data_IF_409885741317
#
_entry.id   IF_409885741317
#
_cell.length_a   1.000
_cell.length_b   1.000
_cell.length_c   1.000
_cell.angle_alpha   90.00
_cell.angle_beta   90.00
_cell.angle_gamma   90.00
#
_symmetry.space_group_name_H-M   'P 1'
#
loop_
_entity.id
_entity.type
_entity.pdbx_description
1 polymer ?
#
# COMPACT_ATOMS: atom_id res chain seq x y z
N UNK A 1 -5.23 -8.82 -13.76
CA UNK A 1 -4.76 -8.99 -12.46
C UNK A 1 -5.90 -9.38 -11.22
N UNK A 2 -6.10 -10.43 -10.63
CA UNK A 2 -6.81 -11.11 -9.78
C UNK A 2 -6.41 -11.14 -8.45
N UNK A 3 -7.62 -10.81 -7.36
CA UNK A 3 -7.39 -10.67 -5.93
C UNK A 3 -8.47 -11.06 -5.12
N UNK A 4 -8.64 -12.10 -4.63
CA UNK A 4 -9.83 -13.55 -4.15
C UNK A 4 -10.81 -13.70 -5.12
N UNK A 5 -10.96 -13.60 -6.81
CA UNK A 5 -11.40 -14.09 -7.60
C UNK A 5 -12.32 -12.73 -8.37
N UNK A 6 -11.86 -11.25 -7.79
CA UNK A 6 -12.13 -10.67 -8.55
C UNK A 6 -11.37 -10.07 -9.70
N UNK A 7 -11.73 -9.95 -10.92
CA UNK A 7 -10.83 -9.51 -11.75
C UNK A 7 -10.70 -8.22 -11.87
N UNK A 8 -9.60 -7.37 -11.90
CA UNK A 8 -8.72 -6.24 -12.57
C UNK A 8 -8.28 -5.95 -13.47
N UNK A 9 -9.03 -5.25 -13.89
CA UNK A 9 -8.46 -4.52 -15.34
C UNK A 9 -8.58 -3.28 -16.56
N UNK A 10 -8.03 -2.88 -17.17
CA UNK A 10 -8.53 -1.48 -17.78
C UNK A 10 -10.36 -1.60 -18.30
N UNK A 11 -10.82 -2.54 -18.85
CA UNK A 11 -11.81 -2.48 -18.86
C UNK A 11 -13.18 -3.13 -17.88
N UNK A 12 -12.40 -3.10 -16.77
CA UNK A 12 -13.77 -3.49 -15.82
C UNK A 12 -14.24 -2.45 -14.42
N UNK A 13 -15.14 -2.28 -14.12
CA UNK A 13 -15.25 -1.00 -13.51
C UNK A 13 -13.79 -0.76 -11.84
N UNK A 14 -13.59 0.30 -11.65
CA UNK A 14 -12.61 0.24 -10.97
C UNK A 14 -12.85 -0.74 -9.26
N UNK A 15 -11.68 -1.09 -9.02
CA UNK A 15 -11.28 -2.03 -7.65
C UNK A 15 -11.25 -1.02 -6.63
N UNK A 16 -12.14 -0.56 -5.68
CA UNK A 16 -11.96 0.42 -4.96
C UNK A 16 -11.40 -0.29 -3.21
N UNK A 17 -10.25 0.65 -2.55
CA UNK A 17 -9.31 0.63 -2.13
C UNK A 17 -9.72 1.25 -0.90
N UNK A 18 -10.33 1.06 -0.09
CA UNK A 18 -10.12 2.01 1.46
C UNK A 18 -8.44 1.70 1.85
N UNK A 19 -8.23 3.03 2.18
CA UNK A 19 -7.23 3.09 3.14
C UNK A 19 -7.12 3.31 4.78
N UNK A 20 -6.40 2.54 5.13
CA UNK A 20 -6.90 3.04 6.64
C UNK A 20 -5.79 3.28 7.36
N UNK A 21 -4.35 2.89 7.08
CA UNK A 21 -3.32 3.75 6.86
C UNK A 21 -3.20 3.86 8.82
N UNK A 22 -2.83 4.90 9.77
CA UNK A 22 -2.61 4.81 10.64
C UNK A 22 -4.34 5.60 11.71
N UNK A 23 -5.13 5.59 10.74
CA UNK A 23 -6.30 6.42 11.01
C UNK A 23 -7.18 5.45 12.21
N UNK A 24 -6.49 4.24 12.91
CA UNK A 24 -6.78 3.55 13.54
C UNK A 24 -6.83 4.43 15.36
N UNK A 25 -5.59 5.24 15.27
CA UNK A 25 -5.23 5.99 16.41
C UNK A 25 -5.02 5.48 17.82
N UNK A 26 -4.19 4.04 17.37
CA UNK A 26 -4.09 2.90 18.73
C UNK A 26 -4.66 2.31 19.23
N UNK A 27 -5.67 2.03 18.59
CA UNK A 27 -6.92 1.17 19.25
C UNK A 27 -7.60 0.53 18.02
N UNK A 28 -7.44 -0.79 18.59
CA UNK A 28 -7.84 -1.94 17.64
C UNK A 28 -9.16 -2.18 17.36
N UNK A 29 -10.00 -1.60 18.07
CA UNK A 29 -11.85 -1.90 17.79
C UNK A 29 -12.21 -0.53 16.61
N UNK A 30 -11.28 0.77 16.56
CA UNK A 30 -11.40 1.72 15.54
C UNK A 30 -10.95 1.05 14.39
N UNK A 31 -9.98 0.20 14.10
CA UNK A 31 -9.36 0.08 13.14
C UNK A 31 -10.60 -0.94 12.80
N UNK A 32 -11.17 -2.32 13.79
CA UNK A 32 -12.14 -2.91 13.30
C UNK A 32 -13.42 -2.21 12.93
N UNK A 33 -14.04 -1.38 13.60
CA UNK A 33 -14.98 -0.24 12.62
C UNK A 33 -14.60 0.22 11.57
N UNK A 34 -13.20 0.41 11.21
CA UNK A 34 -13.04 1.46 10.35
C UNK A 34 -13.68 -0.05 8.66
N UNK A 35 -12.84 -1.14 9.07
CA UNK A 35 -13.20 -2.50 7.85
C UNK A 35 -13.96 -2.69 8.06
N UNK A 36 -15.74 -2.53 9.31
CA UNK A 36 -16.83 -2.69 8.95
C UNK A 36 -17.51 -1.52 7.49
N UNK A 37 -16.65 -0.12 8.52
CA UNK A 37 -17.61 1.06 7.36
C UNK A 37 -17.16 1.43 6.02
N UNK A 38 -15.84 0.80 5.65
CA UNK A 38 -15.41 0.25 4.70
C UNK A 38 -16.38 -0.37 4.01
N UNK A 39 -16.77 -1.35 4.01
CA UNK A 39 -17.81 -2.70 3.63
C UNK A 39 -18.99 -2.16 3.62
N UNK A 40 -19.54 -1.25 3.98
CA UNK A 40 -20.88 -0.58 4.11
C UNK A 40 -20.75 0.44 3.16
N UNK A 41 -19.56 1.26 3.23
CA UNK A 41 -19.24 2.04 2.04
C UNK A 41 -19.27 1.60 0.79
N UNK A 42 -19.25 0.50 0.25
CA UNK A 42 -19.24 -0.46 -1.07
C UNK A 42 -17.98 -0.57 -1.36
N UNK A 43 -16.79 -0.56 -0.64
CA UNK A 43 -15.45 -0.28 -0.69
C UNK A 43 -15.16 -2.02 -1.02
N UNK A 44 -14.21 -2.58 -2.10
CA UNK A 44 -13.67 -4.27 -2.62
C UNK A 44 -12.85 -4.56 -1.52
N UNK A 45 -12.21 -3.33 -1.41
CA UNK A 45 -10.80 -4.17 -0.69
C UNK A 45 -10.53 -2.82 0.76
N UNK A 46 -10.34 -3.13 1.95
CA UNK A 46 -9.13 -2.36 2.46
C UNK A 46 -7.75 -2.63 2.56
N UNK A 47 -7.21 -1.38 2.56
CA UNK A 47 -5.71 -1.56 2.95
C UNK A 47 -4.89 -1.22 4.19
N UNK A 48 -4.23 -1.96 5.00
CA UNK A 48 -3.34 -0.99 5.81
C UNK A 48 -1.55 -1.25 5.49
N UNK A 49 -1.30 -1.05 6.54
CA UNK A 49 0.33 -1.16 6.65
C UNK A 49 1.21 -1.93 7.51
N UNK A 50 2.03 -2.34 6.99
CA UNK A 50 2.75 -3.37 7.85
C UNK A 50 4.10 -2.96 8.13
N UNK A 51 4.73 -2.27 9.24
CA UNK A 51 6.06 -1.97 9.54
C UNK A 51 6.03 -1.60 11.31
N UNK A 52 7.17 -1.63 11.28
CA UNK A 52 7.56 -1.06 12.99
C UNK A 52 8.63 0.15 12.81
N UNK A 53 8.39 1.09 13.60
CA UNK A 53 9.54 2.29 13.80
C UNK A 53 10.60 1.96 13.51
N UNK A 54 11.35 0.80 14.05
CA UNK A 54 13.12 0.21 14.04
C UNK A 54 12.79 -0.05 12.46
N UNK A 55 12.02 -0.56 11.48
CA UNK A 55 12.08 -0.86 9.84
C UNK A 55 11.81 0.76 9.26
N UNK A 56 11.36 1.37 9.65
CA UNK A 56 11.55 2.42 8.72
C UNK A 56 12.27 3.74 9.28
N UNK A 57 13.12 3.87 10.15
CA UNK A 57 14.22 4.96 10.50
C UNK A 57 14.86 4.60 11.85
N UNK A 58 16.21 5.26 11.84
CA UNK A 58 16.73 4.75 13.14
C UNK A 58 16.11 6.18 14.34
N UNK A 59 15.91 5.24 15.85
CA UNK A 59 15.73 5.72 17.31
C UNK A 59 17.01 6.79 17.16
N UNK A 60 16.20 8.27 16.89
CA UNK A 60 17.36 9.40 16.82
C UNK A 60 16.15 10.67 17.15
N UNK A 61 16.49 10.76 17.85
CA UNK A 61 15.33 12.25 18.29
C UNK A 61 15.91 13.51 17.67
N UNK A 62 17.00 13.17 17.02
CA UNK A 62 17.71 14.48 16.00
C UNK A 62 17.09 14.98 14.84
N UNK A 63 16.27 13.79 13.91
CA UNK A 63 15.36 13.97 12.88
C UNK A 63 13.57 14.71 13.19
N UNK A 64 13.82 15.85 13.61
CA UNK A 64 12.26 15.72 13.75
C UNK A 64 11.64 16.54 12.54
N UNK A 65 10.53 16.53 12.32
CA UNK A 65 9.44 16.91 11.53
C UNK A 65 9.69 18.50 11.59
N UNK A 66 10.29 19.17 10.91
CA UNK A 66 10.06 20.74 10.71
C UNK A 66 8.98 21.37 10.25
N UNK A 67 7.83 20.72 9.77
CA UNK A 67 6.90 21.74 8.55
C UNK A 67 5.81 20.62 8.56
N UNK A 68 4.47 21.04 8.37
CA UNK A 68 3.72 20.17 8.29
C UNK A 68 2.94 19.87 9.66
N UNK A 69 1.69 19.07 9.41
CA UNK A 69 0.61 18.90 10.37
C UNK A 69 1.41 17.80 11.15
N UNK A 70 2.28 17.43 11.27
CA UNK A 70 3.84 16.49 12.13
C UNK A 70 4.50 17.11 12.82
N UNK A 71 4.59 18.72 12.43
CA UNK A 71 5.86 19.73 13.22
C UNK A 71 6.35 19.35 14.72
N UNK A 72 7.30 18.96 14.98
CA UNK A 72 7.23 19.52 16.40
C UNK A 72 7.65 17.80 17.07
N UNK A 73 7.49 17.01 16.32
CA UNK A 73 7.48 15.48 16.61
C UNK A 73 8.86 14.50 15.75
N UNK A 74 9.33 13.90 16.70
CA UNK A 74 10.41 13.18 15.86
C UNK A 74 10.15 12.28 14.49
N UNK A 75 10.57 11.73 13.65
CA UNK A 75 10.32 11.37 12.76
C UNK A 75 9.80 9.94 13.32
N UNK A 76 10.81 8.99 14.11
CA UNK A 76 10.54 7.75 15.08
C UNK A 76 9.46 7.30 15.99
N UNK A 77 9.40 8.48 16.52
CA UNK A 77 8.08 8.60 17.10
C UNK A 77 6.37 8.42 16.75
N UNK A 78 6.57 9.47 15.11
CA UNK A 78 5.59 9.49 14.42
C UNK A 78 5.47 8.21 14.14
N UNK A 79 6.50 7.19 13.48
CA UNK A 79 6.15 5.93 13.10
C UNK A 79 5.88 4.92 14.20
N UNK A 80 6.28 5.52 15.76
CA UNK A 80 5.84 4.29 16.53
C UNK A 80 4.39 4.75 17.01
N UNK A 81 3.62 6.16 16.92
CA UNK A 81 2.30 6.00 17.02
C UNK A 81 1.18 5.74 15.87
N UNK A 82 2.00 5.89 14.58
CA UNK A 82 1.41 5.52 13.30
C UNK A 82 1.33 3.96 12.86
N UNK A 83 2.28 2.77 13.91
CA UNK A 83 2.26 1.65 13.15
C UNK A 83 1.25 0.99 13.75
N UNK A 84 0.97 -0.53 12.50
CA UNK A 84 -0.21 -0.88 12.71
C UNK A 84 0.97 -2.23 14.00
N UNK A 85 0.00 -2.19 14.92
CA UNK A 85 0.72 -3.45 15.97
C UNK A 85 0.69 -4.86 14.91
N UNK A 86 1.54 -5.55 15.11
CA UNK A 86 2.23 -7.18 14.43
C UNK A 86 1.02 -7.97 15.24
N UNK A 87 0.70 -8.11 16.75
CA UNK A 87 -0.43 -8.85 16.92
C UNK A 87 -2.17 -8.89 16.57
N UNK A 88 -2.27 -7.23 16.06
CA UNK A 88 -3.52 -6.88 15.31
C UNK A 88 -3.43 -7.43 14.23
N UNK A 89 -3.00 -8.17 13.37
CA UNK A 89 -2.59 -8.32 11.86
C UNK A 89 -3.87 -9.39 11.87
N UNK A 90 -3.35 -10.68 12.93
CA UNK A 90 -4.36 -11.88 12.89
C UNK A 90 -6.07 -11.78 12.80
N UNK A 91 -6.00 -10.48 13.71
CA UNK A 91 -7.67 -10.23 14.19
C UNK A 91 -8.40 -9.95 13.09
N UNK A 92 -7.61 -8.43 12.84
CA UNK A 92 -8.04 -7.36 11.30
C UNK A 92 -8.15 -8.36 10.04
N UNK A 93 -7.65 -9.17 9.88
CA UNK A 93 -7.56 -10.53 8.63
C UNK A 93 -8.79 -11.20 8.90
N UNK A 94 -9.14 -12.19 10.13
CA UNK A 94 -10.00 -12.52 10.62
C UNK A 94 -11.32 -11.77 10.89
N UNK A 95 -11.53 -10.48 11.20
CA UNK A 95 -12.90 -9.94 10.89
C UNK A 95 -13.19 -8.97 9.50
N UNK A 96 -11.95 -8.83 8.69
CA UNK A 96 -12.25 -8.58 7.47
C UNK A 96 -12.74 -9.82 6.60
N UNK A 97 -12.41 -11.00 6.54
CA UNK A 97 -13.40 -11.91 5.94
C UNK A 97 -14.58 -12.19 6.72
N UNK A 98 -14.96 -12.05 8.24
CA UNK A 98 -16.34 -12.32 9.03
C UNK A 98 -17.37 -11.08 7.94
N UNK A 99 -17.01 -10.09 7.89
CA UNK A 99 -17.49 -8.87 7.23
C UNK A 99 -17.34 -8.62 5.51
N UNK A 100 -17.05 -9.98 4.72
CA UNK A 100 -16.83 -10.36 3.81
C UNK A 100 -15.92 -9.47 2.74
N UNK A 101 -14.99 -8.64 3.46
CA UNK A 101 -14.19 -7.40 2.30
C UNK A 101 -12.85 -8.20 2.06
N UNK A 102 -12.56 -7.83 1.20
CA UNK A 102 -10.67 -7.81 1.07
C UNK A 102 -10.12 -7.25 2.10
N UNK A 103 -8.83 -7.32 2.66
CA UNK A 103 -8.23 -6.45 3.38
C UNK A 103 -6.34 -7.49 2.31
N UNK A 104 -5.87 -6.47 2.61
CA UNK A 104 -4.37 -6.94 2.29
C UNK A 104 -3.55 -5.62 2.61
N UNK A 105 -2.08 -5.48 2.96
CA UNK A 105 -1.01 -4.33 3.19
C UNK A 105 0.02 -4.23 2.45
N UNK A 106 0.47 -2.94 2.17
CA UNK A 106 2.06 -2.52 2.26
C UNK A 106 2.68 -2.75 3.57
N UNK A 107 3.80 -4.02 2.98
CA UNK A 107 4.66 -4.02 3.88
C UNK A 107 5.61 -3.42 3.40
N UNK A 108 6.57 -3.06 4.60
CA UNK A 108 8.21 -1.94 4.22
C UNK A 108 9.59 -2.92 4.62
N UNK A 109 9.54 -4.01 5.19
CA UNK A 109 10.31 -4.71 4.63
C UNK A 109 9.96 -6.71 4.88
N UNK A 110 11.05 -6.72 4.58
CA UNK A 110 10.82 -8.39 4.48
C UNK A 110 10.01 -9.65 5.76
N UNK A 111 10.39 -8.99 6.73
CA UNK A 111 9.75 -9.48 8.17
C UNK A 111 8.24 -9.29 7.92
N UNK A 112 7.63 -8.38 7.48
CA UNK A 112 6.32 -7.80 7.65
C UNK A 112 5.84 -8.49 6.19
N UNK A 113 6.73 -9.01 5.14
CA UNK A 113 6.36 -9.53 4.43
C UNK A 113 6.04 -11.35 4.53
N UNK A 114 6.59 -11.59 5.60
CA UNK A 114 6.69 -13.14 6.03
C UNK A 114 5.50 -13.33 7.09
N UNK A 115 5.07 -11.91 8.00
CA UNK A 115 4.08 -11.87 8.72
C UNK A 115 2.84 -11.81 7.90
N UNK A 116 2.68 -11.05 6.75
CA UNK A 116 1.93 -11.31 5.65
C UNK A 116 1.69 -12.29 4.87
N UNK A 117 2.54 -13.16 5.02
CA UNK A 117 2.30 -14.68 3.73
C UNK A 117 1.53 -15.82 5.33
N UNK A 118 1.98 -15.50 6.32
CA UNK A 118 1.60 -16.41 7.91
C UNK A 118 0.17 -16.08 7.99
N UNK A 119 -0.38 -15.35 7.48
CA UNK A 119 -1.92 -14.49 7.55
C UNK A 119 -2.58 -15.00 6.01
N UNK A 120 -1.84 -15.50 5.04
CA UNK A 120 -2.98 -15.56 4.02
C UNK A 120 -2.86 -14.46 3.04
N UNK A 121 -2.20 -13.12 3.93
CA UNK A 121 -2.49 -12.21 2.79
C UNK A 121 -2.44 -12.52 1.37
N UNK A 122 -3.49 -11.65 0.86
CA UNK A 122 -4.49 -11.93 -0.66
C UNK A 122 -3.66 -11.20 -2.04
N UNK A 123 -2.51 -10.55 -1.73
CA UNK A 123 -2.32 -9.43 -2.41
C UNK A 123 -1.35 -8.11 -1.28
N UNK A 124 0.08 -7.49 -2.31
CA UNK A 124 0.91 -6.99 -1.73
C UNK A 124 1.33 -5.81 -2.29
N UNK A 125 1.05 -4.47 -1.61
CA UNK A 125 1.04 -3.00 -1.90
C UNK A 125 2.60 -2.46 -1.68
N UNK A 126 3.15 -2.29 -2.86
CA UNK A 126 4.58 -1.37 -2.91
C UNK A 126 4.30 0.33 -2.95
N UNK A 127 4.62 1.31 -2.09
CA UNK A 127 4.41 2.43 -1.78
C UNK A 127 5.13 2.68 -2.54
N UNK A 128 4.60 4.60 -2.54
CA UNK A 128 5.53 4.76 -3.51
C UNK A 128 7.33 5.50 -3.23
N UNK A 129 7.25 5.60 -2.01
CA UNK A 129 8.51 5.74 -1.29
C UNK A 129 9.38 4.16 -1.89
N UNK A 130 9.34 3.01 -1.56
CA UNK A 130 9.48 1.84 -1.64
C UNK A 130 9.89 1.59 -3.32
N UNK A 131 9.11 2.41 -4.60
CA UNK A 131 9.06 1.96 -5.63
C UNK A 131 10.68 1.92 -6.06
N UNK A 132 11.46 2.10 -5.81
CA UNK A 132 12.75 1.94 -5.58
C UNK A 132 13.96 0.70 -4.59
N UNK A 133 13.38 0.49 -3.56
CA UNK A 133 13.45 -0.70 -3.07
C UNK A 133 13.41 -2.36 -4.12
N UNK A 134 13.89 -2.42 -4.84
CA UNK A 134 14.57 -3.39 -5.51
C UNK A 134 14.08 -4.75 -4.98
N UNK A 135 15.03 -4.69 -3.79
CA UNK A 135 15.46 -6.22 -3.17
C UNK A 135 14.31 -6.50 -2.65
N UNK A 136 13.03 -5.64 -1.99
CA UNK A 136 11.92 -5.67 -1.53
C UNK A 136 10.69 -6.15 -2.24
N UNK A 137 10.93 -5.36 -3.88
CA UNK A 137 9.84 -6.12 -4.60
C UNK A 137 10.13 -7.05 -5.42
N UNK A 138 11.62 -7.79 -5.11
CA UNK A 138 12.21 -8.74 -5.54
C UNK A 138 12.03 -10.05 -4.28
N UNK A 139 11.55 -9.70 -3.34
CA UNK A 139 11.16 -10.84 -2.04
C UNK A 139 9.68 -10.58 -2.57
N UNK A 140 9.08 -9.80 -2.35
CA UNK A 140 7.43 -9.99 -3.00
C UNK A 140 7.08 -10.72 -4.21
N UNK A 141 8.21 -10.65 -5.06
CA UNK A 141 7.16 -11.02 -5.83
C UNK A 141 7.72 -12.84 -5.74
N UNK A 142 8.48 -12.99 -5.09
CA UNK A 142 8.42 -14.65 -5.09
C UNK A 142 7.45 -15.36 -4.06
N UNK A 143 6.40 -14.89 -3.28
CA UNK A 143 5.14 -15.01 -3.31
C UNK A 143 4.27 -15.05 -4.61
N UNK A 144 4.09 -15.19 -5.09
CA UNK A 144 3.73 -15.14 -6.89
C UNK A 144 1.94 -14.39 -6.18
N UNK A 145 1.79 -13.87 -5.87
CA UNK A 145 0.20 -12.78 -4.91
C UNK A 145 0.45 -11.70 -6.32
N UNK A 146 -0.90 -11.13 -6.45
CA UNK A 146 -0.77 -9.77 -6.91
C UNK A 146 -0.51 -8.64 -6.25
N UNK A 147 0.45 -7.63 -7.08
CA UNK A 147 1.62 -6.73 -6.54
C UNK A 147 0.75 -5.20 -7.31
N UNK A 148 0.83 -4.64 -6.69
CA UNK A 148 -0.03 -3.17 -6.60
C UNK A 148 1.03 -2.13 -6.28
N UNK A 149 1.70 -1.51 -7.16
CA UNK A 149 2.83 -0.84 -7.29
C UNK A 149 2.36 1.08 -6.92
N UNK A 150 2.67 2.01 -6.52
CA UNK A 150 2.70 3.11 -6.79
C UNK A 150 3.36 4.35 -7.17
N UNK A 151 3.89 5.19 -8.18
CA UNK A 151 4.63 5.75 -8.80
C UNK A 151 4.57 6.88 -8.84
N UNK A 152 4.27 7.40 -7.20
CA UNK A 152 4.45 9.05 -6.80
C UNK A 152 5.93 9.04 -6.72
N UNK A 153 6.55 10.00 -7.27
CA UNK A 153 7.91 11.07 -7.53
C UNK A 153 8.76 10.24 -8.11
N UNK A 154 8.05 8.54 -8.70
CA UNK A 154 9.25 7.97 -9.51
C UNK A 154 9.34 8.45 -11.17
N UNK A 155 10.25 8.26 -11.50
CA UNK A 155 10.98 8.45 -12.63
C UNK A 155 10.35 7.49 -13.50
N UNK A 156 10.66 7.56 -14.89
CA UNK A 156 10.03 6.78 -15.82
C UNK A 156 10.50 4.97 -15.48
N UNK A 157 12.22 5.42 -15.67
CA UNK A 157 13.18 4.24 -15.54
C UNK A 157 12.97 3.51 -14.34
N UNK A 158 12.92 4.30 -13.14
CA UNK A 158 12.43 3.60 -11.85
C UNK A 158 11.18 2.57 -11.69
N UNK A 159 10.44 3.20 -12.49
CA UNK A 159 9.23 2.63 -12.55
C UNK A 159 9.25 1.39 -13.37
N UNK A 160 9.94 1.11 -14.79
CA UNK A 160 10.36 0.56 -15.37
C UNK A 160 11.33 -0.44 -14.54
N UNK A 161 12.48 -0.26 -13.61
CA UNK A 161 12.73 -1.50 -12.85
C UNK A 161 11.90 -1.93 -12.01
N UNK A 162 11.06 -1.14 -11.13
CA UNK A 162 10.58 -2.16 -10.55
C UNK A 162 9.41 -2.82 -11.03
N UNK A 163 9.00 -2.71 -12.53
CA UNK A 163 7.82 -3.42 -12.90
C UNK A 163 8.74 -4.92 -13.09
N UNK A 164 9.85 -4.97 -13.88
CA UNK A 164 11.13 -5.83 -14.03
C UNK A 164 11.06 -6.49 -12.83
N UNK A 165 11.27 -5.95 -12.15
CA UNK A 165 11.52 -6.53 -10.26
C UNK A 165 10.40 -7.44 -10.05
N UNK A 166 9.32 -7.21 -10.32
CA UNK A 166 7.53 -7.63 -9.42
C UNK A 166 7.53 -8.80 -10.58
N UNK A 167 8.29 -8.53 -12.27
CA UNK A 167 8.19 -9.32 -12.52
C UNK A 167 8.95 -11.09 -12.50
N UNK A 168 10.20 -10.67 -11.81
CA UNK A 168 11.42 -11.84 -11.93
C UNK A 168 11.07 -13.11 -11.61
N UNK A 169 9.74 -13.48 -10.89
CA UNK A 169 9.35 -14.65 -10.14
C UNK A 169 8.24 -15.11 -11.15
N UNK A 170 8.27 -14.65 -12.32
CA UNK A 170 7.47 -15.38 -13.51
C UNK A 170 5.88 -14.33 -12.86
N UNK A 171 5.87 -13.50 -11.85
CA UNK A 171 4.67 -12.91 -11.75
C UNK A 171 3.73 -11.80 -12.59
N UNK A 172 2.92 -12.24 -12.99
CA UNK A 172 1.98 -11.56 -14.10
C UNK A 172 1.17 -10.73 -13.78
N UNK A 173 0.61 -10.75 -12.32
CA UNK A 173 -0.34 -10.03 -11.62
C UNK A 173 0.15 -8.99 -11.36
N UNK A 174 0.21 -7.89 -11.95
CA UNK A 174 1.08 -6.27 -11.61
C UNK A 174 -0.55 -5.38 -11.83
N UNK A 175 -0.26 -4.52 -10.95
CA UNK A 175 -0.99 -3.27 -11.14
C UNK A 175 -0.18 -1.91 -10.85
N UNK A 176 -0.28 -0.70 -11.79
CA UNK A 176 0.65 0.44 -11.40
C UNK A 176 -0.80 1.31 -11.07
N UNK A 177 -0.52 2.39 -10.07
CA UNK A 177 -0.96 3.75 -9.36
C UNK A 177 -0.61 4.85 -9.95
N UNK A 178 -1.00 5.49 -10.47
CA UNK A 178 -0.36 6.95 -10.19
C UNK A 178 -0.93 7.72 -9.01
N UNK A 179 -0.17 8.23 -8.69
CA UNK A 179 -0.18 8.75 -7.45
C UNK A 179 0.60 10.09 -7.29
N UNK A 180 0.21 11.56 -6.48
CA UNK A 180 0.40 12.43 -6.10
C UNK A 180 0.95 12.26 -4.31
N UNK A 181 2.67 12.29 -4.22
CA UNK A 181 2.94 12.14 -2.64
C UNK A 181 2.77 13.28 -2.17
N UNK A 182 1.60 14.18 -1.85
CA UNK A 182 1.50 15.18 -1.41
C UNK A 182 0.07 14.73 -0.62
N UNK A 183 0.45 15.51 1.00
CA UNK A 183 -0.88 15.10 1.98
C UNK A 183 -1.00 16.14 2.51
N UNK A 184 -2.37 17.26 1.82
CA UNK A 184 -2.94 16.49 0.78
C UNK A 184 -2.72 16.76 -0.43
N UNK A 185 -3.02 16.31 -1.32
CA UNK A 185 -2.74 16.60 -2.76
C UNK A 185 -3.70 17.80 -3.44
N UNK A 186 -3.20 18.76 -3.97
CA UNK A 186 -3.46 19.65 -4.92
C UNK A 186 -4.63 19.15 -5.56
N UNK A 187 -5.64 19.71 -6.16
CA UNK A 187 -6.35 19.34 -7.61
C UNK A 187 -5.38 19.35 -8.98
N UNK A 188 -4.85 20.41 -8.75
CA UNK A 188 -3.84 20.91 -9.93
C UNK A 188 -2.70 19.98 -9.92
N UNK A 189 -2.02 19.48 -8.81
CA UNK A 189 -0.84 18.73 -9.16
C UNK A 189 -1.29 17.01 -9.53
N UNK A 190 -2.68 17.14 -9.78
CA UNK A 190 -3.02 15.71 -10.28
C UNK A 190 -2.51 14.88 -11.40
N UNK A 191 -2.32 15.61 -12.51
CA UNK A 191 -2.17 15.61 -13.88
C UNK A 191 -2.44 14.22 -14.01
N UNK A 192 -4.08 14.15 -14.44
CA UNK A 192 -4.80 12.59 -14.40
C UNK A 192 -4.71 12.10 -15.52
N UNK A 193 -3.85 12.80 -16.93
CA UNK A 193 -3.23 12.37 -18.00
C UNK A 193 -2.17 11.48 -17.56
N UNK A 194 -1.54 11.07 -16.80
CA UNK A 194 -0.68 10.51 -16.49
C UNK A 194 -0.97 8.80 -16.11
N UNK A 195 -2.23 8.70 -16.41
CA UNK A 195 -3.00 7.16 -16.35
C UNK A 195 -2.99 7.41 -17.57
N UNK A 196 -3.40 7.58 -18.63
CA UNK A 196 -3.17 7.01 -19.73
C UNK A 196 -1.62 7.17 -20.38
N UNK A 197 -1.13 7.66 -19.63
CA UNK A 197 0.84 7.19 -20.11
C UNK A 197 0.84 6.56 -19.77
N UNK A 198 1.01 5.68 -18.23
CA UNK A 198 1.01 4.92 -18.15
C UNK A 198 0.57 3.13 -18.32
N UNK A 199 -0.41 3.52 -18.53
CA UNK A 199 -1.35 2.17 -19.29
C UNK A 199 -0.44 2.44 -20.80
N UNK A 200 -0.13 3.31 -21.97
CA UNK A 200 0.38 3.17 -22.85
C UNK A 200 2.00 2.51 -23.01
N UNK A 201 2.55 3.16 -21.99
CA UNK A 201 3.62 2.47 -21.50
C UNK A 201 4.05 1.16 -21.36
N UNK A 202 3.43 1.09 -19.92
CA UNK A 202 3.44 -0.25 -19.37
C UNK A 202 2.29 -1.67 -19.85
N UNK A 203 1.42 -0.99 -20.54
CA UNK A 203 0.29 -2.23 -20.97
C UNK A 203 -0.33 -3.06 -19.52
N UNK A 204 -0.52 -2.25 -18.39
CA UNK A 204 -0.86 -3.13 -17.34
C UNK A 204 -2.26 -2.47 -16.80
N UNK A 205 -3.02 -2.86 -16.09
CA UNK A 205 -3.93 -2.18 -15.49
C UNK A 205 -3.54 -1.01 -14.68
N UNK A 206 -4.04 -0.22 -14.67
CA UNK A 206 -3.40 1.41 -13.89
C UNK A 206 -4.84 1.86 -13.18
N UNK A 207 -4.87 2.40 -11.65
CA UNK A 207 -5.82 3.01 -10.84
C UNK A 207 -4.65 4.59 -10.84
N UNK A 208 -5.10 4.89 -9.80
CA UNK A 208 -5.62 6.22 -9.08
C UNK A 208 -4.65 5.78 -7.41
N UNK A 209 -4.04 5.97 -6.87
CA UNK A 209 -3.65 6.34 -5.37
C UNK A 209 -3.88 7.99 -5.36
N UNK A 210 -4.97 8.31 -4.27
CA UNK A 210 -5.39 9.14 -4.23
C UNK A 210 -5.15 9.87 -2.38
N UNK A 211 -5.26 11.09 -2.26
CA UNK A 211 -4.42 11.54 -1.14
C UNK A 211 -4.93 12.72 -0.70
#
# INVERSE_FOLDING_TARGET
>A
MNIKGRLISNEKPPYMIAELSANHGGDLNTALQSIKSAKQCGADAIKIQTYTADSMTFNNNSIEINEGIWSGNSLYDLYKIAETPYDWHKSLFSFADKENITIFSSPFDEQAVDLLESINCPAYKIASFEIVDIPLIKYVSKKNKPIIISTGMASLEEISEAVEAAKSSSNSQIALLHCVSSYPAKSDDFNLNTIKFLKREFNLPIGLSDH
#
